data_IF_233659087190
#
_entry.id   IF_233659087190
#
_cell.length_a   1.000
_cell.length_b   1.000
_cell.length_c   1.000
_cell.angle_alpha   90.00
_cell.angle_beta   90.00
_cell.angle_gamma   90.00
#
_symmetry.space_group_name_H-M   'P 1'
#
loop_
_entity.id
_entity.type
_entity.pdbx_description
1 polymer ?
#
# COMPACT_ATOMS: atom_id res chain seq x y z
N UNK A 1 -26.73 20.77 -4.86
CA UNK A 1 -25.88 20.94 -3.73
C UNK A 1 -24.87 19.56 -4.71
N UNK A 2 -23.83 20.59 -4.50
CA UNK A 2 -22.53 19.75 -5.39
C UNK A 2 -22.04 18.63 -4.27
N UNK A 3 -22.03 17.72 -4.47
CA UNK A 3 -21.84 16.51 -3.80
C UNK A 3 -20.29 16.60 -3.67
N UNK A 4 -18.92 16.84 -2.65
CA UNK A 4 -17.67 17.27 -2.53
C UNK A 4 -17.39 15.31 -3.04
N UNK A 5 -17.02 15.60 -4.32
CA UNK A 5 -16.69 14.23 -4.90
C UNK A 5 -15.23 13.43 -4.48
N UNK A 6 -15.63 12.91 -3.36
CA UNK A 6 -14.55 11.83 -2.82
C UNK A 6 -13.75 10.40 -3.78
N UNK A 7 -12.79 10.28 -3.98
CA UNK A 7 -11.96 9.56 -4.72
C UNK A 7 -11.31 8.35 -4.01
N UNK A 8 -11.64 7.88 -2.80
CA UNK A 8 -11.15 6.73 -2.43
C UNK A 8 -11.50 5.70 -2.95
N UNK A 9 -10.76 4.79 -3.29
CA UNK A 9 -10.74 3.72 -4.01
C UNK A 9 -10.28 4.01 -5.34
N UNK A 10 -10.48 4.60 -6.32
CA UNK A 10 -9.91 5.39 -7.30
C UNK A 10 -8.33 5.03 -7.53
N UNK A 11 -7.97 5.10 -8.96
CA UNK A 11 -6.29 5.18 -8.95
C UNK A 11 -6.60 6.23 -9.63
N UNK A 12 -5.31 7.02 -9.24
CA UNK A 12 -4.84 8.22 -10.04
C UNK A 12 -3.49 7.77 -11.07
N UNK A 13 -3.47 8.45 -12.47
CA UNK A 13 -2.73 7.63 -13.70
C UNK A 13 -2.20 8.78 -13.97
N UNK A 14 -1.15 9.27 -14.00
CA UNK A 14 -0.03 10.01 -14.59
C UNK A 14 -0.06 9.52 -15.95
N UNK A 15 -0.68 11.19 -16.87
CA UNK A 15 -0.63 11.24 -18.03
C UNK A 15 0.90 11.21 -18.51
N UNK A 16 1.01 10.66 -20.17
CA UNK A 16 2.13 11.32 -20.61
C UNK A 16 2.58 13.24 -20.87
N UNK A 17 3.90 12.83 -20.53
CA UNK A 17 3.61 14.81 -19.90
C UNK A 17 3.34 15.25 -18.52
N UNK A 18 3.21 14.32 -17.78
CA UNK A 18 3.29 14.73 -16.70
C UNK A 18 4.54 15.73 -15.80
N UNK A 19 4.33 17.02 -15.58
CA UNK A 19 5.22 18.28 -15.00
C UNK A 19 6.12 17.94 -14.22
N UNK A 20 5.61 17.60 -12.88
CA UNK A 20 6.25 16.82 -11.44
C UNK A 20 6.70 15.44 -11.98
N UNK A 21 8.16 15.45 -12.08
CA UNK A 21 9.19 14.43 -12.44
C UNK A 21 8.44 12.94 -11.71
N UNK A 22 7.86 13.31 -9.90
CA UNK A 22 8.18 12.33 -9.38
C UNK A 22 6.54 11.45 -9.36
N UNK A 23 6.61 11.97 -10.44
CA UNK A 23 4.61 11.06 -10.65
C UNK A 23 4.39 10.50 -12.12
N UNK A 24 5.73 10.99 -12.83
CA UNK A 24 5.97 10.94 -14.10
C UNK A 24 5.33 9.11 -14.36
N UNK A 25 4.95 8.79 -15.37
CA UNK A 25 4.68 7.60 -15.45
C UNK A 25 3.74 6.29 -14.28
N UNK A 26 3.28 7.46 -12.90
CA UNK A 26 3.00 6.63 -11.54
C UNK A 26 1.75 5.73 -11.83
N UNK A 27 1.11 5.10 -10.98
CA UNK A 27 -0.05 4.90 -10.69
C UNK A 27 -0.53 5.00 -9.68
N UNK A 28 -1.28 5.87 -8.54
CA UNK A 28 -1.27 5.54 -7.51
C UNK A 28 -2.82 5.20 -6.85
N UNK A 29 -3.14 4.63 -5.81
CA UNK A 29 -4.05 3.55 -4.95
C UNK A 29 -4.69 4.56 -4.24
N UNK A 30 -5.88 5.29 -4.51
CA UNK A 30 -6.59 6.35 -3.69
C UNK A 30 -7.19 5.84 -2.51
N UNK A 31 -6.34 5.58 -1.04
CA UNK A 31 -6.46 4.88 -0.22
C UNK A 31 -7.89 5.81 1.01
N UNK A 32 -7.37 6.99 0.88
CA UNK A 32 -8.16 8.04 1.63
C UNK A 32 -8.27 9.19 1.20
N UNK A 33 -9.53 9.90 1.18
CA UNK A 33 -9.76 11.24 0.12
C UNK A 33 -11.30 11.88 0.92
N UNK A 34 -10.84 12.58 1.46
CA UNK A 34 -12.13 13.45 2.83
C UNK A 34 -11.93 14.86 2.41
N UNK A 35 -12.28 15.93 3.30
CA UNK A 35 -12.40 17.09 3.71
C UNK A 35 -11.19 17.66 3.82
N UNK A 36 -10.06 16.60 4.80
CA UNK A 36 -9.18 17.16 5.21
C UNK A 36 -7.71 16.98 4.77
N UNK A 37 -8.35 15.81 3.55
CA UNK A 37 -7.09 15.78 1.93
C UNK A 37 -7.45 14.23 1.37
N UNK A 38 -5.96 13.87 1.12
CA UNK A 38 -6.07 12.42 0.56
C UNK A 38 -4.71 11.72 1.08
N UNK A 39 -4.97 10.46 1.30
CA UNK A 39 -3.63 9.63 0.79
C UNK A 39 -3.85 8.73 -0.04
N UNK A 40 -2.55 8.01 -1.03
CA UNK A 40 -2.54 7.20 -1.87
C UNK A 40 -1.02 7.21 -1.79
N UNK A 41 -1.05 5.19 -2.28
CA UNK A 41 -0.26 4.35 -2.52
C UNK A 41 0.48 4.29 -3.78
N UNK A 42 1.40 5.09 -4.24
CA UNK A 42 1.87 4.59 -5.42
C UNK A 42 2.15 3.28 -6.05
N UNK A 43 1.92 2.01 -6.86
CA UNK A 43 2.10 0.91 -6.90
C UNK A 43 2.54 0.36 -8.17
N UNK A 44 3.42 1.27 -8.86
CA UNK A 44 4.12 1.32 -10.24
C UNK A 44 5.48 1.07 -9.81
N UNK A 45 6.38 1.47 -8.69
CA UNK A 45 7.50 1.54 -8.62
C UNK A 45 8.41 0.00 -7.53
N UNK A 46 9.12 -0.80 -7.74
CA UNK A 46 9.70 -1.41 -7.08
C UNK A 46 11.17 -0.49 -6.56
N UNK A 47 11.13 -0.78 -5.02
CA UNK A 47 12.29 -0.67 -4.71
C UNK A 47 13.65 -1.66 -4.97
N UNK A 48 14.80 -1.51 -5.55
CA UNK A 48 15.55 -2.53 -5.92
C UNK A 48 16.57 -3.34 -4.84
N UNK A 49 16.58 -2.77 -3.11
CA UNK A 49 17.08 -3.18 -2.21
C UNK A 49 16.51 -3.89 -1.60
N UNK A 50 15.06 -3.70 -1.15
CA UNK A 50 14.03 -4.09 -0.57
C UNK A 50 13.16 -5.04 -0.87
N UNK A 51 13.23 -6.04 -0.14
CA UNK A 51 11.96 -7.30 -0.39
C UNK A 51 11.29 -7.40 0.92
N UNK A 52 10.18 -8.35 0.85
CA UNK A 52 9.12 -8.79 1.26
C UNK A 52 10.11 -9.38 2.71
N UNK A 53 10.81 -10.32 2.40
CA UNK A 53 11.56 -11.31 3.21
C UNK A 53 12.48 -10.42 4.38
N UNK A 54 12.81 -9.36 4.03
CA UNK A 54 13.96 -8.61 4.27
C UNK A 54 13.26 -7.86 5.23
N UNK A 55 12.16 -7.65 4.92
CA UNK A 55 10.84 -6.38 6.12
C UNK A 55 10.65 -7.44 7.21
N UNK A 56 10.18 -8.97 6.82
CA UNK A 56 9.37 -9.72 8.02
C UNK A 56 10.97 -9.78 8.37
N UNK A 57 12.29 -10.12 8.52
CA UNK A 57 13.04 -10.68 8.95
C UNK A 57 13.18 -9.30 10.16
N UNK A 58 13.58 -8.06 9.72
CA UNK A 58 13.37 -6.87 10.54
C UNK A 58 12.77 -6.16 11.64
N UNK A 59 11.68 -7.15 11.43
CA UNK A 59 10.90 -7.00 12.88
C UNK A 59 10.20 -8.65 13.52
N UNK A 60 11.52 -9.31 13.35
CA UNK A 60 11.65 -11.22 14.05
C UNK A 60 10.19 -11.90 13.43
N UNK A 61 9.93 -11.83 12.32
CA UNK A 61 8.71 -12.68 11.70
C UNK A 61 9.86 -13.76 10.83
N UNK A 62 9.07 -14.53 10.70
CA UNK A 62 9.48 -15.81 9.87
C UNK A 62 8.65 -15.52 8.66
N UNK A 63 9.92 -15.36 7.22
CA UNK A 63 8.83 -15.15 6.04
C UNK A 63 9.68 -16.47 5.27
N UNK A 64 10.07 -17.55 6.11
CA UNK A 64 10.62 -18.47 5.29
C UNK A 64 9.36 -19.49 4.39
N UNK A 65 8.30 -19.28 4.34
CA UNK A 65 6.62 -19.85 3.99
C UNK A 65 6.22 -18.53 2.79
N UNK A 66 7.01 -17.64 2.89
CA UNK A 66 5.99 -16.30 2.00
C UNK A 66 7.07 -15.98 0.82
N UNK A 67 6.27 -15.69 -0.47
CA UNK A 67 6.94 -15.66 -1.27
C UNK A 67 7.65 -13.91 -1.47
N UNK A 68 9.13 -14.29 -2.17
CA UNK A 68 9.42 -13.33 -1.93
C UNK A 68 8.98 -12.14 -3.21
N UNK A 69 8.67 -11.48 -2.77
CA UNK A 69 8.33 -9.74 -4.00
C UNK A 69 8.98 -8.78 -3.58
N UNK A 70 9.23 -7.96 -4.29
CA UNK A 70 9.66 -6.52 -4.14
C UNK A 70 8.65 -5.75 -3.63
N UNK A 71 9.37 -4.98 -3.13
CA UNK A 71 8.78 -3.67 -1.70
C UNK A 71 8.52 -2.40 -3.09
N UNK A 72 7.00 -1.70 -2.57
CA UNK A 72 7.01 -0.88 -3.47
C UNK A 72 7.55 0.81 -2.88
N UNK A 73 7.96 1.46 -3.89
CA UNK A 73 7.89 2.50 -3.21
C UNK A 73 6.79 3.76 -3.11
N UNK A 74 6.12 3.44 -2.22
CA UNK A 74 4.66 4.00 -2.34
C UNK A 74 4.04 5.32 -2.40
N UNK A 75 5.49 6.28 -1.89
CA UNK A 75 5.38 7.94 -2.13
C UNK A 75 6.66 8.52 -1.38
N UNK A 76 6.65 9.63 -1.50
CA UNK A 76 7.97 10.44 -0.64
C UNK A 76 7.45 10.85 0.56
N UNK A 77 6.60 10.40 0.71
CA UNK A 77 6.24 11.11 2.73
C UNK A 77 6.25 10.02 3.35
N UNK A 78 6.84 9.69 4.50
CA UNK A 78 7.16 8.90 5.40
C UNK A 78 8.28 7.72 4.71
N UNK A 79 8.93 8.10 3.99
CA UNK A 79 9.53 6.73 3.40
C UNK A 79 10.30 5.42 4.10
N UNK A 80 9.76 5.26 5.57
CA UNK A 80 10.35 4.43 6.64
C UNK A 80 8.91 3.43 6.92
N UNK A 81 7.62 4.16 7.06
CA UNK A 81 5.96 3.59 7.26
C UNK A 81 6.04 2.47 6.00
N UNK A 82 5.81 1.73 6.81
CA UNK A 82 4.89 0.14 5.35
C UNK A 82 3.90 0.22 5.57
N UNK A 83 3.21 0.46 4.61
CA UNK A 83 1.69 -0.28 4.12
C UNK A 83 1.62 -0.72 3.56
N UNK A 84 0.90 -1.94 3.78
CA UNK A 84 -0.01 -3.32 2.97
C UNK A 84 -1.26 -2.73 2.02
N UNK A 85 -1.27 -2.85 1.03
CA UNK A 85 -2.69 -3.04 0.19
C UNK A 85 -2.93 -4.22 0.34
N UNK A 86 -4.29 -4.51 0.56
CA UNK A 86 -4.48 -6.08 0.33
C UNK A 86 -5.85 -6.15 -0.31
N UNK A 87 -6.50 -7.23 -0.47
CA UNK A 87 -7.72 -7.76 -0.67
C UNK A 87 -9.02 -8.08 0.74
N UNK A 88 -10.01 -7.70 0.95
CA UNK A 88 -10.89 -7.72 1.81
C UNK A 88 -11.24 -9.17 2.53
N UNK A 89 -10.48 -10.28 2.16
CA UNK A 89 -10.64 -11.46 2.83
C UNK A 89 -10.03 -11.30 4.06
N UNK A 90 -8.62 -9.99 4.47
CA UNK A 90 -8.80 -10.38 5.56
C UNK A 90 -9.10 -9.02 6.44
N UNK A 91 -9.31 -9.15 7.74
CA UNK A 91 -9.31 -7.72 8.72
C UNK A 91 -8.33 -7.96 9.95
N UNK A 92 -7.69 -7.00 9.96
CA UNK A 92 -7.12 -6.88 10.81
C UNK A 92 -7.01 -5.53 11.76
N UNK A 93 -6.25 -5.08 13.17
CA UNK A 93 -6.35 -4.20 13.66
C UNK A 93 -5.88 -3.07 12.80
N UNK A 94 -6.65 -1.88 12.90
CA UNK A 94 -6.30 -0.87 12.33
C UNK A 94 -6.55 -0.50 10.57
N UNK A 95 -7.04 -1.60 10.08
CA UNK A 95 -7.45 -1.61 8.84
C UNK A 95 -8.55 -0.57 8.34
N UNK A 96 -7.84 0.57 7.08
CA UNK A 96 -8.73 0.84 6.34
C UNK A 96 -9.47 0.24 5.32
N UNK A 97 -10.60 0.12 5.40
CA UNK A 97 -11.38 -0.33 4.28
C UNK A 97 -11.68 0.11 3.57
N UNK A 98 -11.10 0.51 1.97
CA UNK A 98 -11.30 1.31 1.14
C UNK A 98 -11.99 1.16 -0.08
N UNK A 99 -13.46 1.66 0.12
CA UNK A 99 -14.85 1.14 -0.22
C UNK A 99 -15.40 -0.51 -0.33
N UNK A 100 -15.78 -0.67 -1.27
CA UNK A 100 -15.78 -2.38 -1.56
C UNK A 100 -14.16 -2.90 -2.25
N UNK A 101 -13.79 -2.41 -2.56
CA UNK A 101 -12.26 -2.82 -3.42
C UNK A 101 -10.93 -3.38 -2.53
N UNK A 102 -10.48 -2.26 -1.77
CA UNK A 102 -9.76 -3.22 -0.95
C UNK A 102 -9.34 -3.21 0.50
N UNK A 103 -8.41 -3.37 1.18
CA UNK A 103 -7.99 -2.42 2.76
C UNK A 103 -6.83 -1.94 2.58
N UNK A 104 -6.42 -1.17 3.39
CA UNK A 104 -5.06 -0.75 3.65
C UNK A 104 -4.82 -0.31 5.30
N UNK A 105 -3.43 -1.47 5.47
CA UNK A 105 -2.95 -1.59 6.63
C UNK A 105 -1.68 -0.95 7.07
N UNK A 106 -1.58 0.03 7.95
CA UNK A 106 -0.56 0.19 8.47
C UNK A 106 0.51 -0.58 9.88
N UNK A 107 0.03 -1.93 10.03
CA UNK A 107 0.08 -1.89 11.30
C UNK A 107 1.36 -3.12 11.29
N UNK A 108 1.73 -4.01 12.32
CA UNK A 108 2.38 -5.05 12.06
C UNK A 108 1.63 -6.34 12.42
N UNK A 109 0.44 -6.51 12.71
CA UNK A 109 -0.31 -7.53 12.70
C UNK A 109 -0.26 -8.21 10.72
N UNK A 110 -0.51 -7.64 10.20
CA UNK A 110 -0.60 -7.73 8.55
C UNK A 110 0.82 -8.74 7.98
N UNK A 111 1.77 -7.96 8.71
CA UNK A 111 3.02 -8.79 8.55
C UNK A 111 3.27 -10.31 9.31
N UNK A 112 2.86 -10.28 10.53
CA UNK A 112 2.55 -11.55 11.15
C UNK A 112 1.66 -12.28 10.56
N UNK A 113 0.43 -11.64 10.34
CA UNK A 113 -0.34 -12.77 9.22
C UNK A 113 0.19 -13.13 8.38
N UNK A 114 0.57 -12.80 7.60
CA UNK A 114 1.34 -12.75 6.39
C UNK A 114 2.61 -13.95 6.27
N UNK A 115 3.63 -13.69 6.91
CA UNK A 115 4.35 -14.74 7.95
C UNK A 115 3.81 -16.18 8.10
N UNK A 116 2.64 -15.58 9.22
CA UNK A 116 2.48 -17.35 9.65
C UNK A 116 1.34 -17.67 8.72
N UNK A 117 0.98 -17.13 7.01
CA UNK A 117 0.03 -17.52 6.16
C UNK A 117 -1.39 -17.65 6.30
N UNK A 118 -1.44 -16.68 7.14
CA UNK A 118 -3.11 -16.34 7.61
C UNK A 118 -3.44 -15.26 6.81
N UNK A 119 -2.29 -14.49 6.48
CA UNK A 119 -2.67 -13.36 5.34
C UNK A 119 -3.94 -13.35 4.36
N UNK A 120 -3.76 -12.18 3.86
CA UNK A 120 -4.62 -11.62 2.59
C UNK A 120 -4.46 -12.51 1.45
N UNK A 121 -5.45 -13.25 0.78
CA UNK A 121 -5.17 -13.86 -0.55
C UNK A 121 -4.33 -13.03 -1.75
N UNK A 122 -4.46 -11.91 -1.36
CA UNK A 122 -3.66 -10.92 -2.49
C UNK A 122 -3.45 -10.05 -1.90
N UNK A 123 -2.10 -9.35 -2.00
CA UNK A 123 -1.52 -7.94 -1.33
C UNK A 123 -0.32 -7.55 -2.20
N UNK A 124 -0.10 -5.56 -1.65
CA UNK A 124 1.65 -5.44 -2.19
C UNK A 124 1.83 -4.92 -1.11
N UNK A 125 2.98 -4.58 -0.85
CA UNK A 125 3.98 -4.09 0.16
C UNK A 125 4.91 -2.86 0.02
N UNK A 126 4.13 -1.70 0.43
CA UNK A 126 4.84 -0.27 0.06
C UNK A 126 5.38 0.21 1.05
N UNK A 127 6.79 0.77 0.94
CA UNK A 127 7.13 1.90 2.11
C UNK A 127 7.09 3.65 1.56
N UNK A 128 6.39 4.71 2.32
CA UNK A 128 5.92 5.87 2.06
C UNK A 128 4.65 5.80 1.51
N UNK A 129 4.09 7.04 1.15
CA UNK A 129 2.50 7.37 0.66
C UNK A 129 2.60 9.16 0.23
#
# INVERSE_FOLDING_TARGET
>A
MDQSRFYGGHFLLALPGMDDIRFDHSVIALCVHDEHGALGIAVGEEMEEVRLRDLLESFDIDGSGVPDMPVLRGGPVEPRRGFVLHSLDWAGQDMVQVDDRWGLSGSLDILKAIGEGRGPSRYLVALGY
#
